data_IF_624866599538
#
_entry.id   IF_624866599538
#
_cell.length_a   1.000
_cell.length_b   1.000
_cell.length_c   1.000
_cell.angle_alpha   90.00
_cell.angle_beta   90.00
_cell.angle_gamma   90.00
#
_symmetry.space_group_name_H-M   'P 1'
#
loop_
_entity.id
_entity.type
_entity.pdbx_description
1 polymer ?
#
# COMPACT_ATOMS: atom_id res chain seq x y z
N UNK A 1 37.71 41.04 26.43
CA UNK A 1 36.63 40.24 26.35
C UNK A 1 35.69 40.55 26.96
N UNK A 2 34.45 40.20 27.39
CA UNK A 2 34.09 40.65 28.74
C UNK A 2 33.20 39.50 29.33
N UNK A 3 33.80 38.98 30.63
CA UNK A 3 33.47 37.98 30.93
C UNK A 3 31.60 37.45 30.48
N UNK A 4 30.92 38.11 30.51
CA UNK A 4 29.86 37.88 30.48
C UNK A 4 29.32 37.57 28.69
N UNK A 5 30.33 37.88 27.70
CA UNK A 5 30.69 37.27 26.63
C UNK A 5 30.95 36.26 26.42
N UNK A 6 31.94 35.79 27.32
CA UNK A 6 32.37 34.11 27.33
C UNK A 6 31.38 32.97 27.95
N UNK A 7 30.23 33.60 28.97
CA UNK A 7 29.52 33.01 29.73
C UNK A 7 28.19 32.83 28.60
N UNK A 8 28.29 33.88 27.74
CA UNK A 8 27.05 33.72 26.49
C UNK A 8 27.34 32.84 25.62
N UNK A 9 28.83 32.37 24.87
CA UNK A 9 29.59 31.25 24.30
C UNK A 9 29.45 29.99 24.38
N UNK A 10 29.36 29.83 25.77
CA UNK A 10 29.04 28.84 26.46
C UNK A 10 28.11 28.03 26.50
N UNK A 11 27.39 28.66 27.15
CA UNK A 11 25.33 28.71 26.79
C UNK A 11 25.07 27.83 25.58
N UNK A 12 25.39 28.91 24.70
CA UNK A 12 24.03 28.54 23.11
C UNK A 12 25.59 27.65 22.25
N UNK A 13 27.21 27.37 22.66
CA UNK A 13 27.72 26.17 22.63
C UNK A 13 27.19 24.40 23.09
N UNK A 14 26.75 24.44 24.26
CA UNK A 14 26.02 23.63 24.83
C UNK A 14 24.63 23.35 24.55
N UNK A 15 23.61 24.13 24.25
CA UNK A 15 22.39 24.56 23.76
C UNK A 15 22.30 23.88 22.13
N UNK A 16 23.90 24.63 21.54
CA UNK A 16 23.46 23.71 20.00
C UNK A 16 24.28 22.31 20.28
N UNK A 17 24.96 21.76 20.73
CA UNK A 17 25.67 20.53 21.40
C UNK A 17 24.12 19.60 21.56
N UNK A 18 23.15 19.91 22.52
CA UNK A 18 22.63 19.06 22.91
C UNK A 18 22.03 19.08 21.64
N UNK A 19 21.14 20.59 21.18
CA UNK A 19 20.42 20.42 19.69
C UNK A 19 20.89 19.25 18.69
N UNK A 20 21.83 18.92 18.40
CA UNK A 20 22.75 18.54 17.30
C UNK A 20 23.05 16.66 17.93
N UNK A 21 23.22 16.58 19.34
CA UNK A 21 23.04 15.27 19.92
C UNK A 21 21.37 15.27 20.16
N UNK A 22 20.32 15.71 19.99
CA UNK A 22 18.74 14.99 20.34
C UNK A 22 18.31 14.93 18.92
N UNK A 23 18.85 15.53 17.83
CA UNK A 23 18.31 15.73 16.28
C UNK A 23 18.49 14.34 16.13
N UNK A 24 18.97 13.36 15.89
CA UNK A 24 18.86 11.77 15.17
C UNK A 24 18.03 11.33 15.96
N UNK A 25 17.98 11.31 17.09
CA UNK A 25 16.56 10.37 18.19
C UNK A 25 15.00 11.28 17.59
N UNK A 26 15.29 12.50 17.30
CA UNK A 26 13.77 12.84 16.87
C UNK A 26 13.27 12.61 15.39
N UNK A 27 14.23 12.40 14.78
CA UNK A 27 14.04 11.93 13.67
C UNK A 27 13.46 10.56 13.33
N UNK A 28 14.44 9.85 13.69
CA UNK A 28 14.04 8.17 13.82
C UNK A 28 12.69 7.97 14.40
N UNK A 29 11.90 9.09 15.26
CA UNK A 29 11.03 8.62 16.16
C UNK A 29 10.03 8.89 14.98
N UNK A 30 9.62 10.28 14.55
CA UNK A 30 8.63 11.27 13.91
C UNK A 30 8.81 10.36 12.31
N UNK A 31 9.81 9.49 11.71
CA UNK A 31 9.59 8.22 10.71
C UNK A 31 9.56 6.84 11.47
N UNK A 32 9.40 6.05 12.12
CA UNK A 32 8.62 5.48 13.16
C UNK A 32 7.15 5.55 13.43
N UNK A 33 7.03 6.41 13.85
CA UNK A 33 5.53 7.05 13.74
C UNK A 33 4.79 7.10 12.53
N UNK A 34 5.10 7.50 11.52
CA UNK A 34 4.73 7.61 10.40
C UNK A 34 4.48 6.34 9.64
N UNK A 35 5.59 5.36 9.68
CA UNK A 35 5.37 3.69 9.72
C UNK A 35 4.44 3.21 10.46
N UNK A 36 4.15 3.38 11.75
CA UNK A 36 2.91 2.52 12.12
C UNK A 36 1.89 2.91 11.79
N UNK A 37 1.48 4.82 11.44
CA UNK A 37 0.33 5.10 10.71
C UNK A 37 -0.06 4.43 9.46
N UNK A 38 0.85 3.91 8.93
CA UNK A 38 0.96 3.43 7.63
C UNK A 38 0.15 1.83 7.83
N UNK A 39 0.90 1.33 8.50
CA UNK A 39 0.83 -0.27 9.02
C UNK A 39 -0.75 0.16 9.24
N UNK A 40 -1.36 0.58 10.36
CA UNK A 40 -2.78 0.94 10.73
C UNK A 40 -3.69 1.03 9.29
N UNK A 41 -3.45 2.37 8.65
CA UNK A 41 -3.83 2.33 7.38
C UNK A 41 -3.80 1.00 6.33
N UNK A 42 -3.09 0.51 6.21
CA UNK A 42 -2.76 -0.66 5.55
C UNK A 42 -3.38 -1.58 6.33
N UNK A 43 -3.41 -1.86 7.46
CA UNK A 43 -4.58 -2.82 8.29
C UNK A 43 -6.20 -2.65 7.82
N UNK A 44 -6.21 -1.46 8.42
CA UNK A 44 -7.89 -1.17 7.53
C UNK A 44 -8.25 -1.41 6.12
N UNK A 45 -7.16 -1.39 5.57
CA UNK A 45 -7.43 -1.85 3.95
C UNK A 45 -8.12 -3.75 3.72
N UNK A 46 -6.46 -4.30 4.81
CA UNK A 46 -6.82 -5.75 4.68
C UNK A 46 -8.36 -6.06 5.33
N UNK A 47 -8.46 -5.37 6.15
CA UNK A 47 -10.00 -5.89 7.07
C UNK A 47 -11.27 -5.07 6.23
N UNK A 48 -10.93 -4.10 5.47
CA UNK A 48 -12.47 -3.18 4.49
C UNK A 48 -12.18 -4.76 3.26
N UNK A 49 -11.29 -5.23 3.14
CA UNK A 49 -11.04 -6.35 1.55
C UNK A 49 -11.82 -7.73 2.50
N UNK A 50 -11.73 -7.82 3.70
CA UNK A 50 -12.64 -9.16 4.39
C UNK A 50 -13.85 -8.93 4.28
N UNK A 51 -14.46 -7.63 5.07
CA UNK A 51 -15.70 -6.90 5.09
C UNK A 51 -16.14 -7.01 3.88
N UNK A 52 -15.62 -6.51 2.63
CA UNK A 52 -16.36 -6.60 1.16
C UNK A 52 -16.62 -8.37 1.07
N UNK A 53 -15.40 -9.11 1.33
CA UNK A 53 -15.95 -10.69 0.63
C UNK A 53 -16.74 -11.27 1.35
N UNK A 54 -17.11 -10.75 3.17
CA UNK A 54 -18.32 -10.94 3.65
C UNK A 54 -19.71 -11.24 3.08
N UNK A 55 -20.01 -9.63 2.81
CA UNK A 55 -21.01 -9.27 2.17
C UNK A 55 -20.87 -10.07 0.41
N UNK A 56 -20.00 -9.87 -0.35
CA UNK A 56 -20.25 -10.14 -1.64
C UNK A 56 -19.99 -11.41 -2.31
N UNK A 57 -19.14 -12.09 -1.01
CA UNK A 57 -18.75 -13.85 -1.45
C UNK A 57 -17.80 -14.05 -2.41
N UNK A 58 -17.22 -12.54 -2.45
CA UNK A 58 -15.64 -12.70 -3.30
C UNK A 58 -15.01 -10.98 -2.66
N UNK A 59 -13.40 -10.80 -3.09
CA UNK A 59 -12.79 -10.14 -3.11
C UNK A 59 -13.35 -8.83 -4.69
N UNK A 60 -13.18 -7.96 -4.52
CA UNK A 60 -13.81 -6.84 -5.33
C UNK A 60 -12.69 -7.34 -6.74
N UNK A 61 -13.49 -6.69 -8.09
CA UNK A 61 -12.77 -6.83 -9.46
C UNK A 61 -11.55 -5.91 -9.49
N UNK A 62 -10.50 -6.09 -9.89
CA UNK A 62 -9.19 -5.85 -9.77
C UNK A 62 -9.61 -3.74 -10.67
N UNK A 63 -9.98 -3.67 -11.39
CA UNK A 63 -10.65 -2.70 -12.44
C UNK A 63 -12.35 -3.09 -12.25
N UNK A 64 -12.85 -1.87 -12.52
CA UNK A 64 -14.29 -1.32 -12.97
C UNK A 64 -14.29 -0.85 -14.53
N UNK A 65 -14.47 -1.40 -15.50
CA UNK A 65 -14.96 -1.13 -16.82
C UNK A 65 -16.12 -0.51 -17.04
N UNK A 66 -16.76 0.27 -17.56
CA UNK A 66 -17.70 0.88 -18.51
C UNK A 66 -18.12 -0.45 -19.56
N UNK A 67 -19.46 -0.24 -19.51
CA UNK A 67 -19.82 -1.03 -21.13
C UNK A 67 -18.68 -1.05 -22.58
N UNK A 68 -18.47 -0.20 -22.95
CA UNK A 68 -17.50 0.18 -23.64
C UNK A 68 -16.16 -0.13 -23.17
N UNK A 69 -15.82 -0.50 -22.52
CA UNK A 69 -14.91 -1.55 -22.16
C UNK A 69 -13.70 -0.48 -21.63
N UNK A 70 -14.01 1.03 -21.26
CA UNK A 70 -13.22 1.65 -20.53
C UNK A 70 -13.09 1.68 -19.04
N UNK A 71 -11.84 1.33 -18.53
CA UNK A 71 -11.32 0.85 -16.99
C UNK A 71 -11.68 2.29 -16.49
N UNK A 72 -12.68 2.46 -15.51
CA UNK A 72 -12.82 3.69 -14.51
C UNK A 72 -12.18 3.75 -13.45
N UNK A 73 -12.35 2.39 -12.15
CA UNK A 73 -11.93 2.21 -10.96
C UNK A 73 -10.76 1.62 -10.65
N UNK A 74 -10.40 1.62 -9.95
CA UNK A 74 -9.72 0.50 -9.17
C UNK A 74 -10.15 0.02 -7.88
N UNK A 75 -9.68 -1.08 -7.78
CA UNK A 75 -10.42 -1.77 -6.61
C UNK A 75 -10.40 -1.36 -5.20
N UNK A 76 -9.21 -0.26 -5.07
CA UNK A 76 -9.55 0.59 -4.17
C UNK A 76 -10.43 1.30 -3.44
N UNK A 77 -10.78 2.15 -5.14
CA UNK A 77 -11.84 2.97 -4.99
C UNK A 77 -13.05 1.96 -4.83
N UNK A 78 -13.08 0.88 -4.96
CA UNK A 78 -14.46 -0.26 -4.66
C UNK A 78 -14.86 -0.43 -3.14
N UNK A 79 -13.59 -0.68 -2.45
CA UNK A 79 -13.09 -0.75 -1.11
C UNK A 79 -13.75 0.16 -0.29
N UNK A 80 -13.07 1.31 -0.93
CA UNK A 80 -13.65 3.01 -0.24
C UNK A 80 -15.60 3.52 -0.16
N UNK A 81 -15.68 2.91 -1.31
CA UNK A 81 -17.10 2.86 -1.42
C UNK A 81 -17.80 2.10 -0.34
N UNK A 82 -17.31 0.89 -0.55
CA UNK A 82 -18.09 -0.26 0.77
C UNK A 82 -17.74 0.29 1.84
N UNK A 83 -16.64 0.64 2.54
CA UNK A 83 -16.53 1.52 3.76
C UNK A 83 -17.27 2.43 4.24
N UNK A 84 -17.47 3.21 3.18
CA UNK A 84 -17.93 4.98 3.39
C UNK A 84 -18.91 5.38 2.03
N UNK A 85 -20.22 4.61 2.28
CA UNK A 85 -21.16 4.88 1.42
C UNK A 85 -21.58 6.24 0.85
N UNK A 86 -21.62 6.89 1.92
CA UNK A 86 -22.32 8.20 2.30
C UNK A 86 -20.73 9.23 1.83
N UNK A 87 -19.83 8.79 1.85
CA UNK A 87 -18.76 9.73 1.74
C UNK A 87 -18.40 9.97 0.29
N UNK A 88 -18.33 8.91 -0.64
CA UNK A 88 -17.72 8.83 -2.03
C UNK A 88 -18.70 10.18 -2.61
N UNK A 89 -19.90 9.96 -2.97
CA UNK A 89 -20.61 10.96 -4.13
C UNK A 89 -20.73 12.21 -4.00
N UNK A 90 -20.18 12.75 -2.83
CA UNK A 90 -19.83 14.25 -2.16
C UNK A 90 -18.85 14.66 -2.70
N UNK A 91 -17.67 13.80 -2.42
CA UNK A 91 -16.27 14.25 -3.08
C UNK A 91 -15.81 13.55 -4.30
N UNK A 92 -16.10 12.13 -4.51
CA UNK A 92 -14.95 11.60 -5.65
C UNK A 92 -16.24 10.87 -6.14
N UNK A 93 -16.63 11.33 -7.95
CA UNK A 93 -17.60 10.79 -8.72
C UNK A 93 -17.49 9.24 -8.79
N UNK A 94 -18.10 8.39 -8.66
CA UNK A 94 -17.75 7.23 -9.14
C UNK A 94 -18.68 6.84 -10.23
N UNK A 95 -19.34 7.63 -10.77
CA UNK A 95 -19.88 7.68 -12.73
C UNK A 95 -18.93 8.59 -13.48
N UNK A 96 -18.17 9.09 -12.86
CA UNK A 96 -17.04 9.48 -14.13
C UNK A 96 -15.67 8.56 -14.14
N UNK A 97 -14.76 8.94 -14.82
CA UNK A 97 -13.64 8.09 -14.84
C UNK A 97 -12.68 8.64 -13.44
N UNK A 98 -11.59 8.10 -12.95
CA UNK A 98 -10.99 8.03 -12.31
C UNK A 98 -9.77 9.70 -12.16
N UNK A 99 -9.93 9.45 -13.45
CA UNK A 99 -8.79 10.52 -14.47
C UNK A 99 -9.81 11.95 -14.74
N UNK A 100 -11.03 12.09 -13.88
CA UNK A 100 -11.48 13.04 -14.43
C UNK A 100 -11.25 14.39 -13.84
N UNK A 101 -11.26 15.63 -14.30
CA UNK A 101 -11.18 16.95 -13.46
C UNK A 101 -11.33 17.16 -11.80
N UNK A 102 -12.58 16.60 -11.88
CA UNK A 102 -13.57 16.44 -10.47
C UNK A 102 -12.87 15.40 -9.77
N UNK A 103 -12.63 14.02 -10.30
CA UNK A 103 -11.67 12.86 -9.50
C UNK A 103 -10.50 13.07 -8.95
N UNK A 104 -9.73 13.85 -9.93
CA UNK A 104 -8.26 13.95 -9.64
C UNK A 104 -8.28 15.32 -8.66
N UNK A 105 -9.52 16.41 -8.45
CA UNK A 105 -9.18 16.77 -7.66
C UNK A 105 -9.57 16.66 -6.57
N UNK A 106 -10.65 16.02 -6.58
CA UNK A 106 -10.88 14.92 -5.20
C UNK A 106 -10.01 14.18 -4.40
N UNK A 107 -8.79 13.67 -5.40
CA UNK A 107 -8.09 12.78 -4.96
C UNK A 107 -6.91 13.80 -3.96
N UNK A 108 -6.69 14.96 -4.62
CA UNK A 108 -5.39 16.12 -4.24
C UNK A 108 -5.96 16.57 -2.76
N UNK A 109 -7.18 16.75 -2.93
CA UNK A 109 -7.94 17.82 -1.58
C UNK A 109 -7.95 16.81 -0.47
N UNK A 110 -8.44 15.14 -0.69
CA UNK A 110 -8.50 14.18 0.29
C UNK A 110 -7.32 13.53 0.04
N UNK A 111 -6.44 13.04 0.91
CA UNK A 111 -5.42 12.72 1.66
C UNK A 111 -5.52 11.30 1.41
N UNK A 112 -6.28 10.82 1.00
CA UNK A 112 -6.40 9.07 0.47
C UNK A 112 -5.22 8.60 0.16
N UNK A 113 -3.84 8.95 0.47
CA UNK A 113 -2.48 8.16 -0.44
C UNK A 113 -1.43 9.52 -0.45
N UNK A 114 -1.16 10.42 1.27
CA UNK A 114 -0.06 10.42 1.39
C UNK A 114 1.06 9.57 2.37
N UNK A 115 0.03 8.34 2.68
CA UNK A 115 1.13 7.34 2.76
C UNK A 115 2.33 7.32 1.77
N UNK A 116 3.33 7.34 2.15
CA UNK A 116 4.66 6.95 1.58
C UNK A 116 4.14 5.77 -0.04
N UNK A 117 3.88 4.89 1.22
CA UNK A 117 3.27 3.28 0.50
C UNK A 117 1.76 3.43 -0.25
N UNK A 118 1.86 2.56 -1.39
CA UNK A 118 0.52 2.70 -2.59
C UNK A 118 0.19 1.19 -2.00
N UNK A 119 -1.04 0.87 -1.64
CA UNK A 119 -1.32 -0.50 -1.90
C UNK A 119 -1.32 -0.70 -3.22
N UNK A 120 -0.94 -1.73 -4.32
CA UNK A 120 -0.67 -2.56 -5.54
C UNK A 120 -1.07 -3.59 -5.54
N UNK A 121 -1.88 -4.53 -5.98
CA UNK A 121 -2.83 -5.04 -6.01
C UNK A 121 -1.47 -6.23 -7.08
N UNK A 122 -1.33 -7.44 -7.67
CA UNK A 122 -0.47 -8.34 -8.05
C UNK A 122 -1.41 -9.26 -8.82
N UNK A 123 -1.50 -8.74 -10.19
CA UNK A 123 -1.85 -9.55 -11.20
C UNK A 123 -1.00 -10.41 -11.82
N UNK A 124 -2.04 -11.85 -11.88
CA UNK A 124 -0.51 -12.86 -12.72
C UNK A 124 -1.70 -14.05 -12.90
N UNK A 125 -0.88 -14.83 -13.56
CA UNK A 125 -1.11 -16.41 -13.44
C UNK A 125 -1.46 -17.04 -11.93
N UNK A 126 -2.53 -17.30 -11.60
CA UNK A 126 -2.80 -17.77 -10.42
C UNK A 126 -2.48 -17.14 -9.50
N UNK A 127 -2.20 -15.48 -9.39
CA UNK A 127 -2.30 -14.72 -8.36
C UNK A 127 -3.67 -14.38 -8.07
N UNK A 128 -3.84 -13.64 -6.41
CA UNK A 128 -5.63 -13.73 -6.56
C UNK A 128 -5.85 -12.46 -6.46
N UNK A 129 -5.69 -11.74 -7.67
CA UNK A 129 -6.51 -10.59 -8.71
C UNK A 129 -5.75 -11.18 -10.29
N UNK A 130 -7.10 -10.85 -10.81
CA UNK A 130 -7.19 -11.34 -12.35
C UNK A 130 -8.23 -10.19 -12.61
N UNK A 131 -7.75 -10.13 -13.95
CA UNK A 131 -8.46 -8.80 -14.41
C UNK A 131 -10.30 -9.02 -14.90
N UNK A 132 -10.40 -10.39 -15.28
CA UNK A 132 -11.74 -10.81 -15.35
C UNK A 132 -12.16 -12.12 -14.28
N UNK A 133 -11.77 -12.10 -13.51
CA UNK A 133 -12.09 -13.13 -12.32
C UNK A 133 -12.10 -12.56 -11.28
N UNK A 134 -13.02 -12.45 -10.23
CA UNK A 134 -12.90 -12.23 -8.58
C UNK A 134 -12.85 -13.89 -7.94
N UNK A 135 -12.13 -13.47 -6.86
CA UNK A 135 -11.49 -14.45 -6.02
C UNK A 135 -12.35 -14.28 -4.98
N UNK A 136 -12.63 -16.12 -4.22
CA UNK A 136 -12.92 -15.99 -3.00
C UNK A 136 -11.93 -16.64 -2.14
N UNK A 137 -12.09 -16.12 -0.28
CA UNK A 137 -11.16 -16.88 0.50
C UNK A 137 -11.23 -18.61 0.02
N UNK A 138 -12.24 -19.46 -0.36
CA UNK A 138 -12.31 -20.50 -0.63
C UNK A 138 -11.02 -21.00 -2.01
N UNK A 139 -11.01 -20.20 -2.95
CA UNK A 139 -9.92 -20.00 -3.92
C UNK A 139 -8.88 -19.38 -3.29
N UNK A 140 -8.20 -19.27 -2.56
CA UNK A 140 -7.09 -19.48 -1.48
C UNK A 140 -6.27 -20.69 -1.24
N UNK A 141 -6.10 -22.21 -1.86
CA UNK A 141 -5.85 -22.94 -1.55
C UNK A 141 -4.05 -23.32 -0.58
N UNK A 142 -3.44 -22.43 -0.88
CA UNK A 142 -2.10 -22.17 0.18
C UNK A 142 -2.38 -21.56 1.33
N UNK A 143 -3.92 -21.14 1.65
CA UNK A 143 -4.19 -20.48 2.77
C UNK A 143 -3.63 -19.07 2.70
N UNK A 144 -4.52 -18.40 3.42
CA UNK A 144 -4.97 -16.79 3.63
C UNK A 144 -3.77 -16.27 3.70
N UNK A 145 -2.89 -16.86 4.97
CA UNK A 145 -2.00 -16.41 5.56
C UNK A 145 -1.12 -16.27 4.63
N UNK A 146 -0.86 -16.85 4.17
CA UNK A 146 0.05 -17.38 2.90
C UNK A 146 0.00 -16.82 1.49
N UNK A 147 -0.90 -15.95 1.48
CA UNK A 147 -1.38 -15.07 0.04
C UNK A 147 -1.21 -13.89 0.16
N UNK A 148 -0.39 -13.41 -0.67
CA UNK A 148 -0.38 -11.90 -0.93
C UNK A 148 -1.62 -10.67 -1.34
N UNK A 149 -2.24 -10.11 -1.15
CA UNK A 149 -3.53 -9.32 -1.76
C UNK A 149 -2.64 -8.21 -2.08
N UNK A 150 -1.83 -7.80 -1.53
CA UNK A 150 -1.60 -6.24 -2.02
C UNK A 150 0.22 -5.97 -1.74
N UNK A 151 1.01 -5.27 -2.25
CA UNK A 151 2.58 -4.99 -1.72
C UNK A 151 2.17 -3.40 -1.77
N UNK A 152 2.19 -3.03 -0.80
CA UNK A 152 2.61 -1.21 -0.57
C UNK A 152 4.01 -0.78 -1.00
N UNK A 153 3.64 -0.07 -1.68
CA UNK A 153 5.43 0.19 -2.43
C UNK A 153 5.07 1.63 -2.35
N UNK A 154 6.41 1.89 -1.51
CA UNK A 154 7.32 3.52 -1.67
C UNK A 154 7.21 4.55 -2.65
N UNK A 155 6.71 5.13 -2.81
CA UNK A 155 6.87 6.24 -3.83
C UNK A 155 6.75 5.22 -5.26
N UNK A 156 5.75 4.64 -5.62
CA UNK A 156 5.52 4.07 -7.07
C UNK A 156 4.78 5.23 -7.94
N UNK A 157 4.67 6.23 -7.79
CA UNK A 157 4.09 7.38 -8.38
C UNK A 157 2.67 7.17 -9.11
N UNK A 158 1.73 5.77 -8.55
CA UNK A 158 0.73 5.82 -8.64
C UNK A 158 -0.35 6.55 -7.75
N UNK A 159 -1.44 7.23 -9.00
CA UNK A 159 -3.13 7.78 -7.75
C UNK A 159 -3.54 7.13 -7.10
N UNK A 160 -3.80 6.99 -6.51
CA UNK A 160 -4.53 5.97 -4.93
C UNK A 160 -5.53 5.50 -5.88
N UNK A 161 -6.44 6.24 -6.48
CA UNK A 161 -7.70 6.14 -7.55
C UNK A 161 -7.00 5.74 -8.83
N UNK A 162 -5.84 5.57 -9.41
CA UNK A 162 -5.90 4.86 -10.51
C UNK A 162 -5.46 3.53 -10.87
N UNK A 163 -6.45 3.04 -11.67
CA UNK A 163 -6.52 1.36 -11.80
C UNK A 163 -5.30 0.78 -12.70
N UNK A 164 -4.28 0.51 -11.66
CA UNK A 164 -2.84 0.80 -12.03
C UNK A 164 -2.02 0.21 -10.81
N UNK A 165 -1.69 -1.16 -11.32
CA UNK A 165 -1.17 -2.03 -10.38
C UNK A 165 -0.20 -3.00 -10.55
N UNK A 166 0.63 -3.92 -10.21
CA UNK A 166 1.34 -4.81 -10.41
C UNK A 166 1.39 -5.97 -11.25
N UNK A 167 2.31 -6.25 -12.55
CA UNK A 167 1.93 -7.52 -13.33
C UNK A 167 3.04 -8.42 -12.85
N UNK A 168 2.53 -9.35 -12.92
CA UNK A 168 3.76 -10.59 -12.50
C UNK A 168 3.26 -11.88 -13.85
N UNK A 169 4.85 -11.56 -14.57
CA UNK A 169 4.69 -12.59 -15.44
C UNK A 169 5.92 -13.30 -16.02
N UNK A 170 5.82 -14.21 -15.55
CA UNK A 170 7.00 -15.58 -15.70
C UNK A 170 7.62 -15.22 -14.28
N UNK A 171 8.76 -14.70 -13.79
CA UNK A 171 9.34 -14.10 -13.13
C UNK A 171 9.89 -12.64 -12.72
N UNK A 172 9.00 -11.85 -13.17
CA UNK A 172 9.61 -10.44 -13.08
C UNK A 172 7.83 -9.56 -12.83
N UNK A 173 7.99 -9.06 -11.95
CA UNK A 173 7.43 -8.52 -11.04
C UNK A 173 7.63 -6.86 -11.56
N UNK A 174 6.13 -6.30 -12.30
CA UNK A 174 6.55 -5.21 -12.88
C UNK A 174 5.71 -4.08 -12.50
N UNK A 175 5.91 -2.78 -12.77
CA UNK A 175 4.82 -1.72 -12.65
C UNK A 175 5.09 -0.99 -13.51
N UNK A 176 4.08 -0.77 -14.86
CA UNK A 176 4.65 0.00 -15.85
C UNK A 176 5.37 -0.84 -16.75
N UNK A 177 5.68 -1.61 -16.77
CA UNK A 177 6.90 -2.28 -17.43
C UNK A 177 8.10 -2.23 -16.89
N UNK A 178 8.34 -1.49 -15.81
CA UNK A 178 9.24 -1.73 -15.37
C UNK A 178 9.63 -2.61 -13.85
N UNK A 179 10.50 -3.32 -13.85
CA UNK A 179 10.74 -4.15 -12.45
C UNK A 179 10.71 -3.35 -11.55
N UNK A 180 10.17 -4.12 -10.22
CA UNK A 180 10.00 -3.63 -9.01
C UNK A 180 10.97 -3.91 -8.16
N UNK A 181 11.70 -2.71 -7.56
CA UNK A 181 12.83 -3.00 -6.74
C UNK A 181 12.38 -3.35 -5.74
N UNK A 182 12.62 -4.66 -5.43
CA UNK A 182 12.07 -5.84 -3.61
C UNK A 182 13.21 -5.57 -3.11
N UNK A 183 14.62 -4.48 -2.96
CA UNK A 183 15.10 -4.41 -2.06
C UNK A 183 15.14 -3.14 -1.44
N UNK A 184 13.83 -2.15 -1.51
CA UNK A 184 13.64 -1.30 -0.96
C UNK A 184 12.69 -1.56 0.32
N UNK A 185 12.34 -0.45 1.00
CA UNK A 185 11.35 -0.60 2.29
C UNK A 185 10.06 -1.05 1.41
N UNK A 186 9.38 -1.90 2.04
CA UNK A 186 7.81 -2.41 1.46
C UNK A 186 6.96 -2.84 2.64
N UNK A 187 5.78 -3.04 2.40
CA UNK A 187 4.45 -3.34 3.41
C UNK A 187 3.95 -4.87 2.05
N UNK A 188 3.64 -5.98 2.78
CA UNK A 188 2.97 -7.11 2.38
C UNK A 188 2.09 -7.16 2.99
N UNK A 189 0.55 -7.06 2.67
CA UNK A 189 -0.62 -7.22 2.76
C UNK A 189 -1.03 -8.40 2.54
N UNK A 190 -1.49 -9.52 3.33
CA UNK A 190 -2.21 -10.69 3.34
C UNK A 190 -3.60 -11.27 3.58
N UNK A 191 -3.97 -12.06 3.15
CA UNK A 191 -5.61 -12.23 2.43
C UNK A 191 -6.10 -12.47 3.59
N UNK A 192 -5.60 -13.15 5.04
CA UNK A 192 -5.82 -13.03 6.35
C UNK A 192 -5.94 -12.01 7.45
N UNK A 193 -5.86 -10.75 6.48
CA UNK A 193 -5.85 -9.55 7.67
C UNK A 193 -4.78 -9.02 8.02
N UNK A 194 -3.49 -9.63 8.34
CA UNK A 194 -2.10 -9.34 8.46
C UNK A 194 -1.78 -8.52 7.59
N UNK A 195 -0.16 -7.55 8.19
CA UNK A 195 0.52 -6.62 7.16
C UNK A 195 1.54 -6.72 7.72
N UNK A 196 3.03 -6.87 7.09
CA UNK A 196 4.13 -7.21 7.30
C UNK A 196 4.86 -6.63 6.69
N UNK A 197 5.85 -5.79 7.58
CA UNK A 197 6.96 -4.68 6.87
C UNK A 197 8.26 -5.00 6.88
N UNK A 198 9.05 -4.88 5.83
CA UNK A 198 9.93 -5.28 5.31
C UNK A 198 11.30 -3.91 5.10
N UNK A 199 12.21 -3.88 6.29
CA UNK A 199 12.69 -2.16 5.90
C UNK A 199 14.12 -2.42 5.10
N UNK A 200 14.28 -3.48 4.76
CA UNK A 200 15.67 -3.96 3.88
C UNK A 200 15.29 -4.95 2.74
N UNK A 201 13.98 -4.40 2.17
CA UNK A 201 13.21 -5.16 1.12
C UNK A 201 12.66 -6.88 1.48
N UNK A 202 12.92 -7.27 0.53
CA UNK A 202 12.26 -8.98 0.43
C UNK A 202 13.09 -9.60 -0.49
N UNK A 203 13.79 -10.66 -0.90
CA UNK A 203 14.34 -11.54 -2.28
C UNK A 203 13.27 -12.25 -2.85
N UNK A 204 13.66 -11.98 -4.10
CA UNK A 204 12.28 -12.76 -5.10
C UNK A 204 11.99 -14.05 -4.27
N UNK A 205 12.88 -14.97 -4.26
CA UNK A 205 12.33 -16.47 -3.55
C UNK A 205 11.46 -16.63 -2.28
N UNK A 206 12.04 -15.87 -1.60
CA UNK A 206 11.32 -15.45 -0.34
C UNK A 206 9.61 -14.81 -0.98
N UNK A 207 9.81 -13.85 -1.50
CA UNK A 207 8.04 -12.69 -2.22
C UNK A 207 7.62 -13.74 -3.30
N UNK A 208 8.35 -14.26 -4.00
CA UNK A 208 7.17 -14.58 -5.53
C UNK A 208 5.98 -15.98 -5.24
N UNK A 209 6.91 -17.13 -3.82
CA UNK A 209 5.59 -17.99 -3.77
C UNK A 209 4.64 -17.69 -2.70
N UNK A 210 4.26 -16.70 -2.19
CA UNK A 210 3.50 -15.59 -1.61
C UNK A 210 2.55 -14.97 -2.57
N UNK A 211 2.65 -14.84 -4.12
CA UNK A 211 2.00 -14.36 -4.71
C UNK A 211 0.70 -15.28 -5.47
N UNK A 212 1.29 -16.23 -4.99
CA UNK A 212 0.16 -17.36 -6.19
C UNK A 212 -0.80 -17.76 -5.02
N UNK A 213 -2.20 -18.64 -5.31
CA UNK A 213 -3.11 -18.65 -4.34
C UNK A 213 -2.36 -20.37 -4.44
N UNK A 214 -2.15 -20.89 -5.06
CA UNK A 214 -2.54 -22.73 -5.54
C UNK A 214 -1.29 -23.10 -5.36
N UNK A 215 0.21 -22.25 -5.01
CA UNK A 215 1.95 -22.93 -5.49
C UNK A 215 2.26 -23.61 -4.75
N UNK A 216 1.59 -24.09 -3.60
CA UNK A 216 1.84 -25.45 -2.30
C UNK A 216 3.14 -25.19 -1.82
N UNK A 217 3.59 -24.02 -2.13
CA UNK A 217 5.43 -24.14 -1.62
C UNK A 217 4.91 -23.52 0.22
N UNK A 218 6.13 -23.97 0.76
CA UNK A 218 6.85 -23.73 1.88
C UNK A 218 7.28 -22.03 2.51
N UNK A 219 6.56 -21.11 2.40
CA UNK A 219 6.36 -19.52 2.77
C UNK A 219 7.19 -19.75 3.81
N UNK A 220 8.63 -19.27 4.30
CA UNK A 220 9.68 -19.24 5.24
C UNK A 220 9.16 -17.66 5.60
N UNK A 221 9.02 -17.12 6.72
CA UNK A 221 8.71 -15.43 6.79
C UNK A 221 9.79 -15.04 8.14
N UNK A 222 10.85 -15.90 8.27
CA UNK A 222 11.67 -15.76 8.97
C UNK A 222 13.33 -15.29 8.57
N UNK A 223 13.05 -15.44 7.50
CA UNK A 223 14.29 -15.61 6.22
C UNK A 223 15.55 -14.22 6.92
#
# INVERSE_FOLDING_TARGET
MSSRLRHGLIVVGLLAGVALLVTPALFDMSNTLKLMGTHNDLKNFVVALSSYHDVYGSFPAVVTSTDDGTQIHSWRSVILRHEFPGMTDSVYDLSQPWNSSHNLDAGRRHRHGRCDFQPLAVLGPCAAWQEQVTRSYADLTDGASNVVMAIAVRGSGVDFHEPKDLVLREDELTLDGQQLDTSQELFLLLADGSVRYYSDGIPKEVLYPMLTIDGGEKVDWDY
#
